data_IF_544273471491
#
_entry.id   IF_544273471491
#
_cell.length_a   1.000
_cell.length_b   1.000
_cell.length_c   1.000
_cell.angle_alpha   90.00
_cell.angle_beta   90.00
_cell.angle_gamma   90.00
#
_symmetry.space_group_name_H-M   'P 1'
#
loop_
_entity.id
_entity.type
_entity.pdbx_description
1 polymer ?
#
# COMPACT_ATOMS: atom_id res chain seq x y z
N UNK A 1 0.53 3.33 9.63
CA UNK A 1 1.56 4.13 9.24
C UNK A 1 3.31 2.84 9.53
N UNK A 2 4.00 3.02 8.83
CA UNK A 2 5.17 2.17 9.05
C UNK A 2 6.00 2.42 10.46
N UNK A 3 5.57 3.88 10.55
CA UNK A 3 6.87 4.28 12.18
C UNK A 3 6.32 4.38 12.97
N UNK A 4 5.09 3.92 13.47
CA UNK A 4 4.17 3.76 14.62
C UNK A 4 4.12 2.46 15.09
N UNK A 5 4.11 2.13 16.21
CA UNK A 5 3.90 0.86 17.31
C UNK A 5 2.48 1.34 18.22
N UNK A 6 1.93 -0.08 18.16
CA UNK A 6 0.71 0.22 19.59
C UNK A 6 1.59 -0.12 21.12
N UNK A 7 1.53 0.68 21.66
CA UNK A 7 2.06 0.26 23.33
C UNK A 7 0.87 0.29 24.53
N UNK A 8 0.39 -0.54 24.91
CA UNK A 8 -0.47 -1.35 26.10
C UNK A 8 -0.17 0.08 26.90
N UNK A 9 -1.36 0.45 27.67
CA UNK A 9 -1.75 1.70 28.97
C UNK A 9 -0.83 0.89 29.71
N UNK A 10 -0.59 -0.20 30.29
CA UNK A 10 -0.31 -1.05 31.45
C UNK A 10 1.39 -0.50 31.05
N UNK A 11 2.08 -1.38 30.26
CA UNK A 11 3.47 -0.76 30.05
C UNK A 11 3.98 -0.12 29.57
N UNK A 12 3.00 1.40 28.61
CA UNK A 12 3.04 2.71 28.78
C UNK A 12 3.41 3.94 30.04
N UNK A 13 2.47 3.36 30.99
CA UNK A 13 2.42 4.10 32.40
C UNK A 13 3.69 4.06 33.02
N UNK A 14 4.50 2.43 33.20
CA UNK A 14 5.60 2.31 33.67
C UNK A 14 6.79 2.36 32.91
N UNK A 15 6.68 2.84 31.86
CA UNK A 15 7.98 3.53 31.14
C UNK A 15 8.18 4.52 31.00
N UNK A 16 6.79 5.18 31.30
CA UNK A 16 6.85 6.76 31.16
C UNK A 16 6.39 7.55 32.60
N UNK A 17 6.50 6.73 33.29
CA UNK A 17 6.23 7.58 34.68
C UNK A 17 6.64 8.50 34.83
N UNK A 18 8.22 8.56 35.42
CA UNK A 18 8.68 9.62 35.52
C UNK A 18 8.11 10.84 34.96
N UNK A 19 8.49 10.63 33.30
CA UNK A 19 7.76 12.05 32.57
C UNK A 19 6.19 12.51 33.18
N UNK A 20 5.32 11.49 33.14
CA UNK A 20 4.05 11.73 34.02
C UNK A 20 3.97 12.23 34.40
N UNK A 21 4.88 12.15 35.94
CA UNK A 21 4.82 12.63 37.26
C UNK A 21 5.33 13.93 36.91
N UNK A 22 6.59 14.37 36.46
CA UNK A 22 6.92 16.12 35.81
C UNK A 22 5.80 16.34 35.15
N UNK A 23 4.98 16.24 34.21
CA UNK A 23 3.99 16.48 33.21
C UNK A 23 2.63 16.99 34.28
N UNK A 24 2.59 15.74 35.22
CA UNK A 24 1.75 16.66 36.21
C UNK A 24 1.84 17.65 37.40
N UNK A 25 3.18 17.87 37.47
CA UNK A 25 3.83 18.49 38.48
C UNK A 25 3.61 20.45 37.84
N UNK A 26 4.40 20.23 36.64
CA UNK A 26 4.11 21.05 35.82
C UNK A 26 3.19 21.75 35.13
N UNK A 27 2.11 21.21 35.06
CA UNK A 27 0.32 21.46 34.56
C UNK A 27 -0.07 21.98 36.33
N UNK A 28 0.21 21.75 37.09
CA UNK A 28 -0.33 21.93 38.28
C UNK A 28 -1.43 21.01 38.96
N UNK A 29 -1.79 19.88 38.34
CA UNK A 29 -2.00 18.76 38.44
C UNK A 29 -1.78 18.14 39.50
N UNK A 30 -1.05 18.09 40.40
CA UNK A 30 -0.30 17.37 41.62
C UNK A 30 0.66 18.87 41.93
N UNK A 31 0.27 18.68 43.39
CA UNK A 31 1.38 19.62 44.24
C UNK A 31 2.71 18.76 44.29
N UNK A 32 2.94 17.77 44.41
CA UNK A 32 4.64 17.13 44.70
C UNK A 32 4.34 15.87 44.25
N UNK A 33 5.40 14.93 44.59
CA UNK A 33 5.75 13.59 44.03
C UNK A 33 4.70 12.79 44.18
N UNK A 34 4.69 12.49 45.58
CA UNK A 34 3.32 12.17 45.95
C UNK A 34 2.27 11.86 45.87
N UNK A 35 1.61 12.59 45.44
CA UNK A 35 0.30 13.20 44.94
C UNK A 35 0.22 12.91 43.46
N UNK A 36 1.35 12.93 43.08
CA UNK A 36 1.19 12.34 41.29
C UNK A 36 1.30 10.96 41.45
N UNK A 37 2.53 10.61 42.37
CA UNK A 37 2.46 9.03 42.18
C UNK A 37 0.97 8.42 42.65
N UNK A 38 0.33 8.86 43.64
CA UNK A 38 -1.21 8.62 43.78
C UNK A 38 -2.32 8.85 43.13
N UNK A 39 -2.47 9.62 42.24
CA UNK A 39 -3.20 10.01 41.20
C UNK A 39 -2.60 8.87 39.94
N UNK A 40 -1.50 8.81 39.89
CA UNK A 40 -0.89 7.37 38.57
C UNK A 40 -1.71 5.85 39.13
N UNK A 41 -1.59 5.72 40.72
CA UNK A 41 -1.89 4.45 41.15
C UNK A 41 -3.67 4.40 41.23
N UNK A 42 -4.07 5.10 41.06
CA UNK A 42 -5.75 5.41 41.11
C UNK A 42 -6.07 5.53 39.44
N UNK A 43 -5.08 5.70 38.69
CA UNK A 43 -5.44 5.76 36.93
C UNK A 43 -6.70 6.72 36.69
N UNK A 44 -6.38 7.95 37.37
CA UNK A 44 -7.38 9.14 36.91
C UNK A 44 -7.26 9.20 35.22
N UNK A 45 -8.60 9.71 35.06
CA UNK A 45 -8.11 10.17 33.30
C UNK A 45 -8.02 11.19 33.15
N UNK A 46 -7.22 11.82 33.64
CA UNK A 46 -6.22 13.27 33.62
C UNK A 46 -4.70 12.88 33.55
N UNK A 47 -4.27 11.36 33.51
CA UNK A 47 -3.30 10.70 33.41
C UNK A 47 -2.74 10.35 32.02
N UNK A 48 -3.99 9.44 31.76
CA UNK A 48 -3.82 8.85 30.37
C UNK A 48 -3.71 10.10 29.31
N UNK A 49 -4.29 11.51 29.70
CA UNK A 49 -4.01 12.38 28.17
C UNK A 49 -2.91 13.08 28.53
N UNK A 50 -2.20 13.32 29.68
CA UNK A 50 -0.95 13.59 30.13
C UNK A 50 0.13 12.55 29.53
N UNK A 51 -0.13 11.39 29.48
CA UNK A 51 0.54 10.21 28.99
C UNK A 51 0.64 10.28 27.45
N UNK A 52 -0.28 10.44 26.80
CA UNK A 52 -0.59 10.74 25.51
C UNK A 52 0.21 12.09 24.93
N UNK A 53 -0.06 12.73 25.57
CA UNK A 53 1.28 14.01 25.59
C UNK A 53 2.67 13.82 25.11
N UNK A 54 3.10 12.76 26.48
CA UNK A 54 4.56 12.59 26.93
C UNK A 54 4.83 11.96 25.80
N UNK A 55 4.04 10.50 25.37
CA UNK A 55 4.53 9.60 24.37
C UNK A 55 4.79 10.54 23.02
N UNK A 56 3.90 11.58 22.14
CA UNK A 56 3.99 12.18 21.46
C UNK A 56 5.50 12.65 20.65
N UNK A 57 6.18 12.93 22.39
CA UNK A 57 7.45 13.40 22.12
C UNK A 57 8.43 12.48 22.15
N UNK A 58 8.18 11.31 22.31
CA UNK A 58 9.10 10.27 22.60
C UNK A 58 9.29 9.09 21.71
N UNK A 59 10.56 8.78 20.43
CA UNK A 59 10.45 7.68 19.79
C UNK A 59 10.37 6.45 21.08
N UNK A 60 10.07 4.97 20.61
CA UNK A 60 10.44 3.70 21.54
C UNK A 60 11.74 2.90 20.63
N UNK A 61 12.25 1.89 21.17
CA UNK A 61 13.03 1.51 20.09
C UNK A 61 11.79 -0.04 20.84
N UNK A 62 11.82 -0.88 19.73
CA UNK A 62 11.35 -2.34 19.98
C UNK A 62 13.01 -2.75 19.15
N UNK A 63 12.88 -4.21 20.17
CA UNK A 63 13.90 -5.37 19.85
C UNK A 63 13.56 -6.68 19.61
N UNK A 64 13.36 -7.62 19.10
CA UNK A 64 13.22 -8.95 19.70
C UNK A 64 14.57 -9.86 19.43
N UNK A 65 14.64 -10.48 20.37
CA UNK A 65 15.95 -11.11 20.21
C UNK A 65 15.81 -13.18 19.71
N UNK A 66 16.60 -13.48 19.35
CA UNK A 66 17.97 -13.13 19.18
C UNK A 66 18.40 -11.60 17.83
N UNK A 67 19.35 -10.83 18.26
CA UNK A 67 19.20 -9.98 17.18
C UNK A 67 20.45 -10.31 16.38
N UNK A 68 20.04 -10.55 15.29
CA UNK A 68 21.08 -11.26 14.46
C UNK A 68 22.14 -9.72 13.51
N UNK A 69 21.55 -8.69 12.98
CA UNK A 69 21.63 -7.49 12.13
C UNK A 69 20.82 -6.25 12.68
N UNK A 70 21.49 -5.26 12.57
CA UNK A 70 20.62 -4.14 12.78
C UNK A 70 19.50 -4.07 12.43
N UNK A 71 18.48 -4.46 11.85
CA UNK A 71 17.08 -4.36 11.81
C UNK A 71 15.81 -4.88 12.63
N UNK A 72 17.08 -5.72 13.68
CA UNK A 72 16.42 -6.89 14.88
C UNK A 72 16.19 -5.80 15.99
N UNK A 73 17.06 -4.29 15.69
CA UNK A 73 16.31 -2.84 16.84
C UNK A 73 15.95 -1.86 16.18
N UNK A 74 14.25 -1.39 15.72
CA UNK A 74 13.92 -0.14 15.31
C UNK A 74 13.46 0.72 15.65
N UNK A 75 13.18 2.30 15.27
CA UNK A 75 12.89 3.06 16.64
C UNK A 75 11.30 3.14 15.85
N UNK A 76 10.12 3.56 16.69
CA UNK A 76 9.07 3.77 16.50
C UNK A 76 8.16 4.82 17.34
N UNK A 77 7.38 5.77 16.94
CA UNK A 77 6.78 6.45 17.27
C UNK A 77 4.77 5.66 18.29
N UNK A 78 5.51 5.74 19.18
CA UNK A 78 4.70 4.83 20.06
C UNK A 78 3.06 5.63 20.04
N UNK A 79 1.87 4.73 20.01
CA UNK A 79 0.46 5.31 20.23
C UNK A 79 0.18 4.15 21.11
N UNK A 80 -0.93 4.80 22.44
CA UNK A 80 -1.69 4.04 23.69
C UNK A 80 -2.49 3.51 22.29
N UNK A 81 -2.44 1.96 22.66
CA UNK A 81 -3.55 1.02 22.52
C UNK A 81 -4.11 0.78 23.50
N UNK A 82 -5.20 -0.19 23.51
CA UNK A 82 -6.29 -0.60 24.24
C UNK A 82 -6.17 -2.28 23.78
N UNK A 83 -6.21 -2.65 25.56
CA UNK A 83 -5.33 -4.12 24.85
C UNK A 83 -3.65 -4.57 26.15
N UNK A 84 -3.22 -5.69 26.15
CA UNK A 84 -1.89 -6.13 26.81
C UNK A 84 -0.97 -6.42 25.73
N UNK A 85 -1.05 -6.55 24.60
CA UNK A 85 -0.33 -6.82 23.41
C UNK A 85 0.51 -5.33 22.42
N UNK A 86 1.53 -5.19 22.47
CA UNK A 86 2.47 -4.67 21.33
C UNK A 86 1.89 -5.03 19.91
N UNK A 87 1.25 -3.68 19.45
CA UNK A 87 0.87 -3.78 17.83
C UNK A 87 2.10 -3.17 17.07
N UNK A 88 2.38 -4.62 16.05
CA UNK A 88 3.37 -3.97 15.18
C UNK A 88 2.75 -3.49 14.33
N UNK A 89 3.78 -2.95 13.14
CA UNK A 89 3.53 -3.28 11.59
C UNK A 89 3.90 -4.35 10.62
N UNK A 90 3.20 -4.89 9.88
CA UNK A 90 3.28 -6.32 9.35
C UNK A 90 4.60 -6.40 8.32
N UNK A 91 4.76 -4.97 7.84
CA UNK A 91 5.46 -4.98 6.81
C UNK A 91 7.25 -5.07 7.24
N UNK A 92 7.22 -4.56 9.12
CA UNK A 92 8.31 -4.96 9.63
C UNK A 92 8.82 -6.08 10.41
N UNK A 93 7.89 -7.06 10.15
CA UNK A 93 8.25 -8.37 10.85
C UNK A 93 9.15 -9.21 10.18
N UNK A 94 9.40 -8.73 9.04
CA UNK A 94 10.98 -9.71 8.22
C UNK A 94 11.62 -8.92 8.99
N UNK A 95 12.49 -7.76 8.94
CA UNK A 95 13.58 -7.25 9.71
C UNK A 95 13.67 -7.49 11.16
N UNK A 96 12.62 -8.30 11.71
CA UNK A 96 12.37 -8.64 13.57
C UNK A 96 12.94 -10.22 13.56
N UNK A 97 12.58 -11.00 11.89
CA UNK A 97 12.78 -11.78 12.04
C UNK A 97 10.77 -12.93 12.88
N UNK A 98 10.15 -12.17 12.81
CA UNK A 98 9.02 -12.28 13.71
C UNK A 98 7.68 -12.23 13.18
N UNK A 99 6.75 -13.24 14.21
CA UNK A 99 5.66 -13.75 13.80
C UNK A 99 4.66 -13.74 14.53
N UNK A 100 3.41 -14.16 14.70
CA UNK A 100 2.25 -13.59 15.69
C UNK A 100 1.53 -14.64 16.44
N UNK A 101 2.71 -15.87 16.86
CA UNK A 101 2.29 -17.22 17.53
C UNK A 101 2.51 -16.96 18.84
N UNK A 102 2.91 -16.16 19.36
CA UNK A 102 3.50 -16.08 21.12
C UNK A 102 4.85 -15.55 21.16
N UNK A 103 5.16 -14.78 19.60
CA UNK A 103 6.99 -13.84 20.03
C UNK A 103 6.59 -12.70 20.85
N UNK A 104 7.95 -12.55 21.51
CA UNK A 104 7.84 -11.51 22.48
C UNK A 104 8.66 -10.00 21.85
N UNK A 105 8.62 -8.97 22.24
CA UNK A 105 9.63 -7.97 21.84
C UNK A 105 10.06 -7.21 23.31
N UNK A 106 11.45 -6.87 23.27
CA UNK A 106 11.45 -5.89 24.29
C UNK A 106 11.34 -4.31 23.89
N UNK A 107 11.13 -3.44 24.65
CA UNK A 107 10.36 -2.00 24.87
C UNK A 107 11.86 -1.09 25.22
N UNK A 108 12.35 0.13 24.80
CA UNK A 108 13.40 0.38 25.31
C UNK A 108 12.73 2.27 25.32
N UNK A 109 13.08 3.16 26.08
CA UNK A 109 12.82 4.54 26.05
C UNK A 109 14.20 5.65 26.03
N UNK A 110 14.60 5.38 25.27
CA UNK A 110 15.70 6.86 24.98
C UNK A 110 15.62 8.41 25.96
N UNK A 111 16.39 8.07 26.65
CA UNK A 111 15.99 9.92 27.24
C UNK A 111 16.69 10.46 26.77
N UNK A 112 18.12 10.99 26.54
CA UNK A 112 18.41 11.92 26.17
C UNK A 112 18.81 12.39 24.99
N UNK A 113 18.96 13.81 24.47
CA UNK A 113 18.04 14.41 23.69
C UNK A 113 19.34 13.64 22.39
N UNK A 114 20.21 13.44 22.08
CA UNK A 114 21.10 13.03 21.44
C UNK A 114 20.85 11.51 21.15
N UNK A 115 20.36 10.53 22.16
CA UNK A 115 19.71 9.22 21.63
C UNK A 115 18.36 9.42 21.18
N UNK A 116 17.20 10.20 21.42
CA UNK A 116 15.93 10.29 20.90
C UNK A 116 16.31 11.27 19.45
N UNK A 117 17.35 12.18 19.02
CA UNK A 117 17.30 12.22 17.84
C UNK A 117 17.96 11.35 16.94
N UNK A 118 18.94 10.78 17.27
CA UNK A 118 19.04 9.11 16.68
C UNK A 118 18.62 8.23 16.50
N UNK A 119 17.46 8.55 16.90
CA UNK A 119 16.19 7.45 16.89
C UNK A 119 15.47 7.72 15.86
N UNK A 120 15.20 9.26 15.98
CA UNK A 120 14.24 9.42 15.10
C UNK A 120 14.90 9.54 13.54
N UNK A 121 16.44 10.09 13.37
CA UNK A 121 17.12 9.99 12.33
C UNK A 121 17.80 9.09 11.36
N UNK A 122 18.08 7.79 12.51
CA UNK A 122 18.77 7.08 12.21
C UNK A 122 18.23 5.64 12.09
N UNK A 123 17.27 4.98 13.13
CA UNK A 123 16.60 3.98 13.52
C UNK A 123 15.22 3.84 13.31
N UNK A 124 14.32 5.11 12.57
CA UNK A 124 12.86 5.24 12.60
C UNK A 124 12.80 4.29 11.64
N UNK A 125 11.82 3.49 11.63
CA UNK A 125 11.47 2.24 10.64
C UNK A 125 11.32 2.70 9.49
N UNK A 126 10.78 3.48 8.87
CA UNK A 126 10.04 4.30 7.63
C UNK A 126 11.84 4.46 6.39
N UNK A 127 12.39 5.14 7.32
CA UNK A 127 14.01 5.25 7.31
C UNK A 127 15.04 3.77 6.56
N UNK A 128 14.68 2.26 7.30
CA UNK A 128 14.90 1.57 7.19
C UNK A 128 13.93 0.24 6.55
N UNK A 129 14.56 0.53 5.03
CA UNK A 129 13.57 -0.02 4.11
C UNK A 129 14.44 -1.08 3.12
N UNK A 130 15.85 -0.69 3.63
CA UNK A 130 16.61 -1.51 2.70
C UNK A 130 17.81 -2.28 3.40
N UNK A 131 18.05 -3.71 2.81
CA UNK A 131 18.90 -4.81 3.75
C UNK A 131 20.24 -3.64 3.49
N UNK A 132 21.10 -3.76 4.68
CA UNK A 132 22.35 -3.54 4.42
C UNK A 132 23.81 -4.01 3.93
N UNK A 133 22.83 -5.54 4.06
CA UNK A 133 24.07 -6.66 3.70
C UNK A 133 24.08 -6.70 1.53
N UNK A 134 22.73 -6.77 1.52
CA UNK A 134 22.34 -6.71 -0.07
C UNK A 134 21.91 -5.26 -0.95
N UNK A 135 21.55 -4.62 0.22
CA UNK A 135 20.71 -3.35 -0.65
C UNK A 135 19.12 -3.38 -0.77
N UNK A 136 18.68 -5.01 -1.44
CA UNK A 136 17.73 -5.42 -1.28
C UNK A 136 16.30 -4.85 -0.61
N UNK A 137 15.49 -4.13 -1.08
CA UNK A 137 14.01 -4.05 -0.17
C UNK A 137 13.77 -5.28 1.08
N UNK A 138 13.77 -4.54 2.25
CA UNK A 138 13.16 -5.69 3.15
C UNK A 138 11.56 -5.28 3.52
N UNK A 139 10.86 -4.57 3.61
CA UNK A 139 9.95 -4.17 4.03
C UNK A 139 8.69 -4.09 2.53
N UNK A 140 8.53 -5.48 1.92
CA UNK A 140 7.65 -6.08 1.28
C UNK A 140 6.71 -6.56 1.20
N UNK A 141 5.93 -5.78 1.02
CA UNK A 141 4.44 -6.86 1.12
C UNK A 141 4.31 -8.40 1.02
N UNK A 142 4.13 -9.07 2.15
CA UNK A 142 3.97 -10.63 1.77
C UNK A 142 2.46 -11.10 2.03
N UNK A 143 2.55 -12.57 1.73
CA UNK A 143 1.60 -13.14 2.52
C UNK A 143 0.37 -12.83 1.87
N UNK A 144 -0.42 -12.33 2.98
CA UNK A 144 -2.07 -11.90 2.34
C UNK A 144 -1.76 -10.84 1.22
N UNK A 145 -1.07 -9.69 1.70
CA UNK A 145 -0.86 -8.34 0.82
C UNK A 145 -0.41 -9.19 -0.66
N UNK A 146 0.47 -9.98 -0.92
CA UNK A 146 0.72 -10.36 -1.88
C UNK A 146 -0.19 -11.02 -2.79
N UNK A 147 -1.12 -11.97 -2.40
CA UNK A 147 -2.43 -12.32 -2.18
C UNK A 147 -3.29 -11.60 -3.00
N UNK A 148 -4.01 -10.38 -2.53
CA UNK A 148 -4.66 -9.69 -2.38
C UNK A 148 -4.29 -8.47 -4.05
N UNK A 149 -3.15 -8.06 -4.00
CA UNK A 149 -2.43 -7.53 -5.00
C UNK A 149 -2.39 -8.78 -6.29
N UNK A 150 -1.78 -9.74 -6.13
CA UNK A 150 -2.14 -10.88 -7.32
C UNK A 150 -3.56 -10.55 -7.78
N UNK A 151 -4.58 -11.01 -6.91
CA UNK A 151 -6.02 -11.01 -7.40
C UNK A 151 -6.30 -10.09 -8.34
N UNK A 152 -5.91 -8.66 -7.59
CA UNK A 152 -6.22 -7.06 -8.01
C UNK A 152 -5.62 -6.85 -9.15
N UNK A 153 -4.37 -7.65 -9.43
CA UNK A 153 -3.96 -7.45 -10.92
C UNK A 153 -3.88 -8.82 -12.12
N UNK A 154 -4.95 -9.91 -11.43
CA UNK A 154 -4.70 -11.14 -12.12
C UNK A 154 -6.05 -10.96 -12.97
N UNK A 155 -5.93 -10.76 -14.05
CA UNK A 155 -6.49 -10.36 -15.59
C UNK A 155 -7.03 -11.15 -16.55
N UNK A 156 -7.36 -11.54 -17.51
CA UNK A 156 -7.35 -12.17 -18.67
C UNK A 156 -6.25 -11.16 -19.64
N UNK A 157 -4.94 -11.40 -19.57
CA UNK A 157 -4.00 -10.79 -20.67
C UNK A 157 -4.07 -11.32 -21.95
N UNK A 158 -5.60 -11.68 -22.28
CA UNK A 158 -5.02 -11.93 -23.99
C UNK A 158 -5.03 -10.36 -24.33
N UNK A 159 -4.60 -10.33 -25.13
CA UNK A 159 -4.00 -9.18 -26.01
C UNK A 159 -5.10 -9.15 -27.06
N UNK A 160 -4.95 -7.46 -27.25
CA UNK A 160 -6.33 -6.96 -28.48
C UNK A 160 -6.30 -8.06 -30.06
N UNK A 161 -5.49 -8.91 -29.70
CA UNK A 161 -5.15 -10.04 -31.02
C UNK A 161 -5.65 -11.21 -30.61
N UNK A 162 -5.56 -11.25 -29.51
CA UNK A 162 -5.95 -12.65 -28.78
C UNK A 162 -7.28 -12.90 -28.41
N UNK A 163 -8.35 -12.12 -28.76
CA UNK A 163 -9.72 -11.93 -28.53
C UNK A 163 -10.45 -12.09 -29.82
N UNK A 164 -9.33 -11.49 -30.99
CA UNK A 164 -9.95 -11.35 -32.37
C UNK A 164 -9.83 -12.58 -33.41
N UNK A 165 -8.84 -13.38 -33.03
CA UNK A 165 -8.01 -14.77 -33.81
C UNK A 165 -8.52 -15.95 -33.23
N UNK A 166 -8.26 -16.30 -31.83
CA UNK A 166 -8.60 -17.50 -31.00
C UNK A 166 -10.21 -17.47 -30.58
N UNK A 167 -10.74 -17.96 -31.87
CA UNK A 167 -12.06 -18.43 -31.77
C UNK A 167 -11.91 -19.75 -31.65
N UNK A 168 -11.20 -20.57 -31.45
CA UNK A 168 -11.46 -22.20 -31.35
C UNK A 168 -9.79 -22.56 -30.28
N UNK A 169 -9.82 -22.34 -29.28
CA UNK A 169 -9.25 -23.91 -28.23
C UNK A 169 -10.32 -24.85 -27.47
N UNK A 170 -11.38 -25.88 -27.99
CA UNK A 170 -11.91 -26.61 -28.25
C UNK A 170 -10.78 -27.76 -28.37
N UNK A 171 -9.81 -27.95 -28.13
CA UNK A 171 -9.20 -29.54 -28.51
C UNK A 171 -8.99 -30.15 -27.07
N UNK A 172 -9.85 -30.97 -27.01
CA UNK A 172 -9.14 -32.31 -25.93
C UNK A 172 -9.72 -32.14 -24.63
N UNK A 173 -10.28 -32.11 -24.18
CA UNK A 173 -10.79 -33.25 -22.95
C UNK A 173 -12.46 -33.45 -23.03
N UNK A 174 -12.65 -34.52 -23.30
CA UNK A 174 -13.64 -35.73 -23.70
C UNK A 174 -14.50 -35.67 -22.10
N UNK A 175 -15.77 -35.51 -22.75
CA UNK A 175 -17.11 -35.67 -22.24
C UNK A 175 -17.41 -35.12 -20.90
N UNK A 176 -18.10 -34.33 -20.82
CA UNK A 176 -19.61 -34.57 -19.97
C UNK A 176 -20.99 -33.51 -20.44
N UNK A 177 -21.94 -33.90 -21.42
CA UNK A 177 -23.03 -33.26 -21.67
C UNK A 177 -23.76 -32.72 -20.47
N UNK A 178 -23.69 -31.47 -20.48
CA UNK A 178 -24.52 -30.59 -19.52
C UNK A 178 -25.40 -29.68 -20.29
N UNK A 179 -26.51 -29.25 -20.44
CA UNK A 179 -27.16 -28.72 -21.26
C UNK A 179 -27.60 -27.52 -20.22
N UNK A 180 -26.91 -26.21 -21.54
CA UNK A 180 -27.26 -24.68 -21.21
C UNK A 180 -26.95 -24.39 -22.64
N UNK A 181 -27.87 -24.18 -22.80
CA UNK A 181 -28.22 -23.36 -24.28
C UNK A 181 -28.27 -21.80 -23.34
N UNK A 182 -27.01 -21.25 -23.93
CA UNK A 182 -27.10 -19.93 -23.89
C UNK A 182 -25.38 -19.32 -24.12
N UNK A 183 -24.60 -19.45 -24.81
CA UNK A 183 -23.59 -18.45 -25.05
C UNK A 183 -23.87 -17.74 -26.06
N UNK A 184 -24.86 -17.42 -26.44
CA UNK A 184 -24.90 -15.45 -27.18
C UNK A 184 -23.65 -15.10 -26.98
N UNK A 185 -22.89 -15.29 -27.27
CA UNK A 185 -21.45 -14.32 -27.78
C UNK A 185 -22.18 -12.95 -28.48
N UNK A 186 -22.75 -11.72 -27.83
CA UNK A 186 -22.87 -10.46 -27.83
C UNK A 186 -21.77 -10.07 -27.92
N UNK A 187 -21.18 -9.28 -29.03
CA UNK A 187 -19.75 -8.59 -28.87
C UNK A 187 -20.43 -7.46 -28.58
N UNK A 188 -20.42 -7.52 -26.94
CA UNK A 188 -20.61 -6.14 -26.19
C UNK A 188 -18.94 -5.79 -26.21
N UNK A 189 -19.17 -4.24 -26.75
CA UNK A 189 -18.57 -3.39 -27.09
C UNK A 189 -17.28 -3.77 -25.90
N UNK A 190 -16.34 -4.14 -25.92
CA UNK A 190 -15.32 -3.66 -24.65
C UNK A 190 -15.25 -1.54 -24.40
N UNK A 191 -16.20 -1.64 -22.98
CA UNK A 191 -16.16 0.08 -22.19
C UNK A 191 -14.66 0.64 -22.77
N UNK A 192 -15.08 2.29 -23.46
CA UNK A 192 -14.20 3.12 -23.33
C UNK A 192 -14.44 3.82 -22.47
N UNK A 193 -13.02 4.43 -21.90
CA UNK A 193 -13.11 5.47 -20.74
C UNK A 193 -12.13 6.79 -21.08
N UNK A 194 -12.59 7.66 -20.70
CA UNK A 194 -11.54 9.02 -20.52
C UNK A 194 -10.54 8.86 -19.74
N UNK A 195 -10.96 8.64 -18.64
CA UNK A 195 -10.15 9.19 -17.13
C UNK A 195 -10.95 7.78 -16.23
N UNK A 196 -10.21 7.14 -14.99
CA UNK A 196 -9.79 6.32 -14.19
C UNK A 196 -11.03 6.43 -13.05
N UNK A 197 -11.53 7.63 -12.99
CA UNK A 197 -12.24 7.96 -11.90
C UNK A 197 -13.84 7.55 -12.74
N UNK A 198 -14.33 7.62 -14.03
CA UNK A 198 -15.22 6.90 -14.21
C UNK A 198 -15.33 5.68 -14.54
N UNK A 199 -13.99 4.97 -14.81
CA UNK A 199 -14.09 3.54 -15.18
C UNK A 199 -14.38 2.57 -13.45
N UNK A 200 -13.51 3.50 -12.40
CA UNK A 200 -14.29 3.16 -10.97
C UNK A 200 -15.38 3.33 -10.65
N UNK A 201 -15.85 4.48 -11.07
CA UNK A 201 -17.38 4.43 -10.74
C UNK A 201 -18.13 3.83 -11.74
N UNK A 202 -17.76 3.16 -12.96
CA UNK A 202 -18.61 1.97 -13.23
C UNK A 202 -18.62 1.07 -13.18
N UNK A 203 -17.47 0.36 -12.45
CA UNK A 203 -17.31 -0.50 -11.30
C UNK A 203 -17.91 -0.61 -9.79
N UNK A 204 -17.84 0.37 -9.51
CA UNK A 204 -19.31 0.75 -7.90
C UNK A 204 -20.71 0.74 -8.57
N UNK A 205 -20.96 1.37 -9.56
CA UNK A 205 -22.45 1.22 -10.07
C UNK A 205 -22.75 -0.58 -10.65
N UNK A 206 -21.52 -1.45 -10.70
CA UNK A 206 -21.49 -2.72 -10.90
C UNK A 206 -22.32 -2.72 -12.36
N UNK A 207 -21.76 -1.89 -13.48
CA UNK A 207 -22.34 -1.67 -14.92
C UNK A 207 -20.82 -2.52 -15.75
N UNK A 208 -19.52 -2.92 -14.55
CA UNK A 208 -18.58 -3.41 -14.95
C UNK A 208 -17.94 -4.51 -14.48
N UNK A 209 -17.85 -5.55 -14.32
CA UNK A 209 -17.16 -6.45 -13.76
C UNK A 209 -15.88 -6.31 -13.52
N UNK A 210 -15.49 -6.89 -12.05
CA UNK A 210 -13.61 -6.87 -11.92
C UNK A 210 -12.64 -7.13 -12.98
N UNK A 211 -12.54 -8.29 -13.20
CA UNK A 211 -11.96 -8.79 -14.62
C UNK A 211 -12.38 -8.37 -16.00
N UNK A 212 -13.18 -7.61 -16.09
CA UNK A 212 -13.84 -7.82 -17.61
C UNK A 212 -13.25 -6.39 -18.35
N UNK A 213 -12.23 -6.77 -19.02
CA UNK A 213 -11.02 -5.62 -20.01
C UNK A 213 -11.70 -4.86 -20.52
N UNK A 214 -11.44 -3.51 -20.20
CA UNK A 214 -12.02 -2.27 -20.89
C UNK A 214 -10.72 -1.35 -21.59
N UNK A 215 -11.28 0.02 -22.27
CA UNK A 215 -10.44 0.73 -22.45
C UNK A 215 -9.94 2.01 -21.97
N UNK A 216 -8.75 2.72 -21.28
CA UNK A 216 -8.44 3.72 -20.86
C UNK A 216 -7.28 4.37 -21.81
N UNK A 217 -8.07 5.59 -21.53
CA UNK A 217 -7.29 7.06 -22.58
C UNK A 217 -6.19 7.31 -21.96
N UNK A 218 -5.16 6.55 -21.91
CA UNK A 218 -3.51 7.40 -21.19
C UNK A 218 -3.06 8.44 -21.86
N UNK A 219 -2.64 9.01 -20.82
CA UNK A 219 -2.06 10.55 -21.10
C UNK A 219 -0.39 10.44 -21.75
N UNK A 220 -0.63 11.32 -22.57
CA UNK A 220 0.68 11.07 -23.39
C UNK A 220 1.95 11.41 -22.53
N UNK A 221 2.01 11.98 -21.84
CA UNK A 221 2.74 13.08 -20.30
C UNK A 221 3.38 11.27 -19.49
N UNK A 222 3.26 10.93 -18.90
CA UNK A 222 3.05 9.61 -18.48
C UNK A 222 4.27 8.51 -19.30
N UNK A 223 5.16 8.53 -19.08
CA UNK A 223 6.02 7.51 -19.71
C UNK A 223 5.57 5.76 -20.08
N UNK A 224 5.06 6.22 -21.44
CA UNK A 224 4.74 4.65 -21.95
C UNK A 224 6.49 3.95 -22.37
N UNK A 225 6.63 2.98 -21.41
CA UNK A 225 7.90 2.01 -21.62
C UNK A 225 7.28 1.18 -22.55
N UNK A 226 7.44 1.15 -24.00
CA UNK A 226 6.97 0.28 -25.15
C UNK A 226 8.13 0.15 -25.63
N UNK A 227 8.54 -1.38 -25.70
CA UNK A 227 9.57 -1.57 -26.62
C UNK A 227 9.02 -1.44 -27.97
N UNK A 228 9.94 -1.20 -28.84
CA UNK A 228 10.00 -0.41 -30.12
C UNK A 228 9.24 -1.85 -31.31
N UNK A 229 7.99 -1.92 -30.67
CA UNK A 229 7.02 -2.77 -31.60
C UNK A 229 6.30 -2.28 -32.71
N UNK A 230 6.39 -3.49 -34.10
CA UNK A 230 5.48 -2.49 -35.18
C UNK A 230 4.46 -2.83 -34.78
N UNK A 231 3.47 -2.43 -35.01
CA UNK A 231 2.25 -2.24 -35.46
C UNK A 231 1.44 -3.61 -35.81
N UNK A 232 0.53 -4.56 -35.02
CA UNK A 232 -0.46 -5.55 -35.59
C UNK A 232 -0.79 -5.29 -36.89
N UNK A 233 -2.07 -4.49 -36.40
CA UNK A 233 -2.97 -4.16 -37.49
C UNK A 233 -2.81 -2.15 -37.69
N UNK A 234 -3.25 -1.80 -38.98
CA UNK A 234 -3.71 -0.63 -38.91
C UNK A 234 -4.64 -0.60 -39.88
N UNK A 235 -5.78 0.56 -38.81
CA UNK A 235 -7.17 1.11 -39.87
C UNK A 235 -7.38 2.40 -40.16
N UNK A 236 -7.54 2.20 -41.44
CA UNK A 236 -7.72 3.87 -41.63
C UNK A 236 -9.40 4.08 -41.78
N UNK A 237 -9.60 5.59 -41.10
CA UNK A 237 -10.77 5.94 -41.59
C UNK A 237 -10.97 6.82 -42.73
N UNK A 238 -12.14 7.14 -42.62
CA UNK A 238 -12.52 7.91 -44.34
C UNK A 238 -12.05 9.75 -43.95
N UNK A 239 -12.17 9.65 -42.85
CA UNK A 239 -11.94 11.26 -42.05
C UNK A 239 -10.55 11.41 -42.14
N UNK A 240 -9.76 10.61 -42.83
CA UNK A 240 -8.44 10.57 -42.74
C UNK A 240 -7.32 9.95 -41.01
N UNK A 241 -8.08 10.04 -40.29
CA UNK A 241 -7.54 9.60 -38.85
C UNK A 241 -7.45 7.84 -38.79
N UNK A 242 -6.40 7.53 -38.47
CA UNK A 242 -6.40 5.59 -38.76
C UNK A 242 -5.75 5.34 -37.31
N UNK A 243 -5.81 3.97 -37.26
CA UNK A 243 -6.07 3.13 -35.95
C UNK A 243 -4.51 2.41 -35.66
N UNK A 244 -3.66 2.50 -34.69
CA UNK A 244 -2.41 1.63 -35.00
C UNK A 244 -2.97 0.80 -33.85
N UNK A 245 -3.09 -0.70 -34.10
CA UNK A 245 -3.17 -1.70 -32.72
C UNK A 245 -2.12 -2.15 -33.03
N UNK A 246 -1.68 -2.42 -31.27
CA UNK A 246 -0.66 -3.17 -30.69
C UNK A 246 -1.10 -4.15 -30.14
N UNK A 247 -0.22 -4.92 -29.53
CA UNK A 247 -0.87 -6.38 -28.73
C UNK A 247 -1.86 -5.59 -27.39
N UNK A 248 -1.40 -4.73 -26.67
CA UNK A 248 -2.43 -4.11 -25.15
C UNK A 248 -2.45 -2.76 -25.47
N UNK A 249 -2.04 -2.13 -26.66
CA UNK A 249 -3.08 -1.14 -26.74
C UNK A 249 -3.16 -0.30 -27.96
N UNK A 250 -4.24 0.51 -28.43
CA UNK A 250 -4.04 1.73 -29.37
C UNK A 250 -3.94 3.09 -29.42
N UNK A 251 -3.36 3.65 -30.79
CA UNK A 251 -2.43 4.52 -31.15
C UNK A 251 -3.65 5.41 -31.77
N UNK A 252 -4.29 6.47 -31.73
CA UNK A 252 -4.79 6.95 -32.72
C UNK A 252 -4.40 8.39 -33.32
N UNK A 253 -4.07 8.50 -34.76
CA UNK A 253 -3.29 9.57 -35.15
C UNK A 253 -3.77 10.13 -36.27
N UNK A 254 -3.38 11.36 -36.65
CA UNK A 254 -3.90 12.04 -37.44
C UNK A 254 -3.57 11.62 -39.01
N UNK A 255 -3.68 12.21 -39.91
CA UNK A 255 -3.21 12.36 -41.34
C UNK A 255 -1.88 13.09 -41.03
N UNK A 256 -1.32 13.49 -40.78
CA UNK A 256 -0.09 14.42 -40.15
C UNK A 256 0.58 13.69 -39.39
N UNK A 257 0.25 12.50 -38.62
CA UNK A 257 1.26 11.66 -37.71
C UNK A 257 1.42 11.90 -36.57
N UNK A 258 0.50 12.92 -35.94
CA UNK A 258 0.44 13.76 -34.79
C UNK A 258 -0.22 12.43 -33.71
N UNK A 259 -0.10 12.27 -32.73
CA UNK A 259 -0.67 11.20 -31.86
C UNK A 259 -1.79 12.15 -31.24
N UNK A 260 -3.17 11.75 -31.73
CA UNK A 260 -4.05 12.58 -30.88
C UNK A 260 -4.45 12.02 -29.34
N UNK A 261 -4.90 10.22 -29.35
CA UNK A 261 -5.20 9.99 -28.25
C UNK A 261 -4.04 8.38 -28.15
N UNK A 262 -4.18 8.13 -27.05
CA UNK A 262 -3.44 6.42 -26.42
C UNK A 262 -4.73 6.07 -25.75
N UNK A 263 -5.05 4.82 -26.46
CA UNK A 263 -5.86 4.06 -25.44
C UNK A 263 -5.12 2.85 -25.64
N UNK A 264 -5.52 2.44 -23.82
CA UNK A 264 -4.83 1.07 -23.45
C UNK A 264 -5.77 0.10 -23.12
N UNK A 265 -5.64 -0.81 -23.06
CA UNK A 265 -6.17 -2.03 -22.85
C UNK A 265 -5.94 -2.85 -21.33
N UNK A 266 -6.99 -2.10 -20.25
CA UNK A 266 -6.42 -2.62 -19.17
C UNK A 266 -7.86 -3.35 -17.97
N UNK A 267 -7.93 -3.39 -16.80
CA UNK A 267 -8.65 -3.93 -16.16
C UNK A 267 -9.08 -2.78 -14.92
N UNK A 268 -10.19 -2.67 -14.01
CA UNK A 268 -10.35 -1.86 -13.20
C UNK A 268 -9.24 -2.48 -11.90
N UNK A 269 -8.98 -3.37 -11.79
CA UNK A 269 -7.99 -3.78 -10.42
C UNK A 269 -6.68 -3.07 -10.47
N UNK A 270 -6.41 -3.27 -12.32
CA UNK A 270 -5.00 -2.63 -12.23
C UNK A 270 -4.92 -0.99 -12.44
N UNK A 271 -6.15 -0.63 -13.17
CA UNK A 271 -6.31 0.87 -12.90
C UNK A 271 -6.29 1.63 -11.42
N UNK A 272 -6.90 0.40 -10.53
CA UNK A 272 -7.07 1.22 -9.58
C UNK A 272 -5.65 0.95 -8.44
N UNK A 273 -4.43 -0.41 -8.89
CA UNK A 273 -3.24 -0.45 -8.28
C UNK A 273 -2.68 0.86 -8.86
N UNK A 274 -2.15 1.05 -10.22
CA UNK A 274 -1.57 2.04 -10.51
C UNK A 274 -2.03 3.44 -10.12
N UNK A 275 -3.14 3.75 -9.66
CA UNK A 275 -3.51 5.32 -9.34
C UNK A 275 -2.75 5.41 -7.81
N UNK A 276 -3.12 4.41 -6.72
CA UNK A 276 -2.53 4.17 -5.55
C UNK A 276 -1.07 4.76 -5.82
N UNK A 277 -0.57 3.63 -7.06
CA UNK A 277 0.87 4.53 -6.88
C UNK A 277 1.45 5.83 -7.42
N UNK A 278 0.32 6.20 -8.03
CA UNK A 278 0.68 7.78 -8.61
C UNK A 278 0.36 8.87 -7.78
N UNK A 279 -0.76 8.25 -6.82
CA UNK A 279 -1.55 9.27 -5.72
C UNK A 279 -0.26 9.46 -4.68
N UNK A 280 0.61 8.19 -4.37
CA UNK A 280 2.18 8.19 -3.64
C UNK A 280 2.91 8.52 -4.09
N UNK A 281 3.45 8.71 -5.08
CA UNK A 281 4.28 9.33 -5.94
C UNK A 281 4.22 11.14 -5.97
N UNK A 282 2.60 11.42 -6.36
CA UNK A 282 2.52 12.77 -6.79
C UNK A 282 2.21 13.41 -4.94
N UNK A 283 1.90 12.72 -3.99
CA UNK A 283 2.17 13.18 -2.13
C UNK A 283 3.18 13.35 -1.69
N UNK A 284 4.30 12.36 -2.40
CA UNK A 284 6.00 12.47 -1.87
C UNK A 284 6.35 13.81 -3.01
N UNK A 285 5.69 14.40 -3.86
CA UNK A 285 6.33 15.49 -4.79
C UNK A 285 6.11 17.08 -3.87
N UNK A 286 4.56 16.75 -3.67
CA UNK A 286 4.18 17.85 -2.82
C UNK A 286 4.66 18.09 -1.14
N UNK A 287 5.10 17.03 -0.61
CA UNK A 287 5.51 17.13 1.07
C UNK A 287 6.99 17.67 1.53
N UNK A 288 7.88 17.68 -0.28
CA UNK A 288 9.18 18.79 -0.49
C UNK A 288 9.24 19.46 -1.03
#
# INVERSE_FOLDING_TARGET
>A
SLHRCGLPREIAIELFQTFVIRGLIKKHFASNIGVAKSKIREKEPIVWQILQEVMQGHPVLLNRAPTLHRLGIQAFQPILVEGRAICLHPLVCKGFNADFDGDQMAVHVPLSLEAQAEARLLMFSHMNLLSPAIGDPISVPTQDMLIGLYILTSGNRGGICANRYNPCNRRNYKNERIYDNNYKYTKEKEPFFSNSYDAIGAYRQKRINFDSPLWLRWRLDQCVISSREVPIEVHYESLGTYHEIYGHYLVVRSIKKEIRCIYIRTTVGHISFYREIEEALQGFCRAY
#
